data_IF_734368773395
#
_entry.id   IF_734368773395
#
_cell.length_a   1.000
_cell.length_b   1.000
_cell.length_c   1.000
_cell.angle_alpha   90.00
_cell.angle_beta   90.00
_cell.angle_gamma   90.00
#
_symmetry.space_group_name_H-M   'P 1'
#
loop_
_entity.id
_entity.type
_entity.pdbx_description
1 polymer ?
#
# COMPACT_ATOMS: atom_id res chain seq x y z
N UNK A 1 10.92 -24.97 -12.43
CA UNK A 1 11.75 -24.04 -12.42
C UNK A 1 11.43 -22.61 -13.27
N UNK A 2 10.75 -21.82 -13.05
CA UNK A 2 10.79 -20.48 -13.63
C UNK A 2 11.88 -19.86 -15.02
N UNK A 3 11.58 -19.35 -15.88
CA UNK A 3 12.24 -19.16 -17.22
C UNK A 3 12.92 -17.68 -16.52
N UNK A 4 14.23 -17.61 -16.89
CA UNK A 4 14.69 -15.94 -16.77
C UNK A 4 14.15 -15.06 -17.26
N UNK A 5 13.40 -14.69 -17.96
CA UNK A 5 12.64 -13.98 -18.70
C UNK A 5 11.37 -13.77 -17.53
N UNK A 6 10.55 -14.61 -17.02
CA UNK A 6 9.49 -14.18 -16.51
C UNK A 6 10.19 -14.05 -14.60
N UNK A 7 11.43 -14.33 -14.29
CA UNK A 7 12.00 -13.57 -13.18
C UNK A 7 12.39 -12.19 -13.02
N UNK A 8 12.22 -11.57 -14.34
CA UNK A 8 12.53 -10.30 -14.97
C UNK A 8 11.27 -9.54 -15.32
N UNK A 9 10.10 -10.13 -15.82
CA UNK A 9 8.80 -9.61 -15.51
C UNK A 9 8.42 -9.18 -14.45
N UNK A 10 8.40 -10.55 -13.29
CA UNK A 10 8.27 -10.85 -11.89
C UNK A 10 9.14 -9.26 -10.95
N UNK A 11 10.33 -8.75 -11.35
CA UNK A 11 11.19 -7.95 -11.00
C UNK A 11 10.72 -6.78 -10.96
N UNK A 12 10.59 -6.62 -12.57
CA UNK A 12 9.92 -5.52 -12.86
C UNK A 12 8.54 -4.67 -12.32
N UNK A 13 7.27 -6.06 -12.18
CA UNK A 13 6.07 -5.71 -11.55
C UNK A 13 6.51 -5.40 -9.80
N UNK A 14 7.00 -5.95 -9.55
CA UNK A 14 7.22 -5.34 -8.10
C UNK A 14 8.15 -4.42 -7.82
N UNK A 15 9.27 -4.41 -8.53
CA UNK A 15 9.73 -2.79 -8.87
C UNK A 15 8.35 -1.44 -9.12
N UNK A 16 7.57 -1.74 -9.96
CA UNK A 16 6.99 -0.60 -10.35
C UNK A 16 5.53 -0.52 -9.56
N UNK A 17 4.93 -1.63 -8.82
CA UNK A 17 4.30 -1.40 -7.73
C UNK A 17 4.80 -0.64 -6.12
N UNK A 18 5.89 -0.98 -6.17
CA UNK A 18 6.99 -0.41 -5.12
C UNK A 18 6.98 1.28 -5.32
N UNK A 19 7.03 1.76 -6.35
CA UNK A 19 7.33 2.69 -6.65
C UNK A 19 5.90 3.57 -6.80
N UNK A 20 4.83 3.21 -6.81
CA UNK A 20 3.50 3.25 -7.36
C UNK A 20 2.98 3.81 -5.72
N UNK A 21 3.35 2.96 -4.67
CA UNK A 21 2.70 3.08 -3.51
C UNK A 21 4.43 3.60 -2.27
N UNK A 22 5.07 4.14 -2.80
CA UNK A 22 6.33 5.04 -2.11
C UNK A 22 5.33 5.93 -2.37
N UNK A 23 5.56 6.22 -0.41
CA UNK A 23 4.44 7.33 -0.30
C UNK A 23 4.49 8.98 -0.77
N UNK A 24 3.89 9.18 -1.39
CA UNK A 24 3.90 10.83 -1.71
C UNK A 24 4.89 11.59 -1.07
N UNK A 25 5.56 12.48 -2.01
CA UNK A 25 6.39 13.43 -1.76
C UNK A 25 5.20 14.18 -1.09
N UNK A 26 5.86 14.64 0.09
CA UNK A 26 4.98 15.82 1.26
C UNK A 26 5.41 17.17 0.87
N UNK A 27 4.21 18.09 0.35
CA UNK A 27 4.64 19.44 0.25
C UNK A 27 4.34 20.31 1.33
N UNK A 28 5.25 21.35 2.02
CA UNK A 28 4.36 22.59 3.37
C UNK A 28 3.86 23.65 2.11
N UNK A 29 3.04 24.18 2.51
CA UNK A 29 2.32 25.12 2.07
C UNK A 29 1.99 25.93 2.87
N UNK A 30 2.33 27.64 2.63
CA UNK A 30 2.24 28.89 3.49
C UNK A 30 1.38 29.82 3.06
N UNK A 31 0.38 29.66 3.88
CA UNK A 31 -0.72 30.93 3.16
C UNK A 31 0.00 32.28 3.72
N UNK A 32 0.19 33.26 2.99
CA UNK A 32 0.45 34.38 3.38
C UNK A 32 -0.73 35.56 3.35
N UNK A 33 -1.23 36.27 4.14
CA UNK A 33 -2.51 36.98 3.62
C UNK A 33 -2.17 38.27 3.03
N UNK A 34 -2.73 38.78 1.66
CA UNK A 34 -2.63 39.78 0.67
C UNK A 34 -2.43 40.90 1.67
N UNK A 35 -3.59 41.04 2.81
CA UNK A 35 -3.42 42.56 3.76
C UNK A 35 -2.39 42.86 4.16
N UNK A 36 -1.72 43.69 4.11
CA UNK A 36 -0.70 44.01 4.98
C UNK A 36 -1.00 45.21 6.10
N UNK A 37 -2.43 44.86 6.80
CA UNK A 37 -2.59 45.72 7.61
C UNK A 37 -2.15 45.47 9.12
N UNK A 38 -0.77 46.07 9.30
CA UNK A 38 -0.08 46.56 10.43
C UNK A 38 -1.27 46.98 11.18
N UNK A 39 -1.78 46.28 12.33
CA UNK A 39 -1.89 46.63 13.64
C UNK A 39 -3.04 45.47 14.13
N UNK A 40 -2.30 45.58 15.61
CA UNK A 40 -3.18 44.71 16.51
C UNK A 40 -2.77 43.47 16.87
N UNK A 41 -2.52 42.85 17.55
CA UNK A 41 -3.34 41.94 18.34
C UNK A 41 -3.90 40.29 17.98
N UNK A 42 -4.29 40.08 16.88
CA UNK A 42 -4.89 39.26 16.91
C UNK A 42 -4.14 37.82 16.99
N UNK A 43 -4.97 36.57 17.55
CA UNK A 43 -4.48 35.77 17.69
C UNK A 43 -3.96 35.10 16.42
N UNK A 44 -2.54 34.85 15.75
CA UNK A 44 -2.01 33.89 14.80
C UNK A 44 -2.58 32.78 15.04
N UNK A 45 -3.26 32.17 14.29
CA UNK A 45 -3.75 30.61 13.77
C UNK A 45 -2.57 29.90 12.95
N UNK A 46 -1.52 29.40 13.91
CA UNK A 46 -0.43 28.44 12.80
C UNK A 46 -1.70 27.57 12.13
N UNK A 47 -2.41 26.88 12.59
CA UNK A 47 -2.98 25.95 11.88
C UNK A 47 -3.74 26.30 10.72
N UNK A 48 -4.06 27.53 10.91
CA UNK A 48 -4.62 28.19 9.56
C UNK A 48 -3.30 28.73 8.45
N UNK A 49 -2.21 29.02 8.77
CA UNK A 49 -1.24 28.72 8.19
C UNK A 49 -0.45 28.08 7.67
N UNK A 50 -0.57 26.88 7.74
CA UNK A 50 0.47 25.84 7.27
C UNK A 50 -0.29 24.41 7.30
N UNK A 51 0.15 24.35 5.55
CA UNK A 51 -1.07 22.89 4.74
C UNK A 51 0.07 22.07 4.84
N UNK A 52 0.03 20.73 5.58
CA UNK A 52 1.13 19.32 5.22
C UNK A 52 -0.26 18.97 3.85
N UNK A 53 0.68 19.13 2.83
CA UNK A 53 -0.21 18.29 1.52
C UNK A 53 0.95 17.11 1.21
N UNK A 54 -0.08 16.43 0.43
CA UNK A 54 0.40 15.03 -0.20
C UNK A 54 0.23 15.24 -1.62
N UNK A 55 0.98 15.13 -2.43
CA UNK A 55 0.90 14.94 -3.94
C UNK A 55 0.09 13.87 -4.29
N UNK A 56 -0.70 13.99 -4.89
CA UNK A 56 -1.83 13.06 -5.70
C UNK A 56 -1.91 13.19 -6.97
N UNK A 57 -1.35 12.22 -7.66
CA UNK A 57 -1.67 12.17 -9.40
C UNK A 57 -2.97 12.59 -9.75
N UNK A 58 -3.04 13.14 -11.29
CA UNK A 58 -4.30 12.90 -11.58
C UNK A 58 -5.01 12.41 -11.71
N UNK A 59 -4.74 10.85 -12.58
CA UNK A 59 -5.17 9.68 -11.84
C UNK A 59 -5.88 8.96 -11.13
N UNK A 60 -5.38 9.50 -10.04
CA UNK A 60 -5.72 8.88 -8.53
C UNK A 60 -7.02 9.65 -7.88
N UNK A 61 -6.58 11.39 -8.19
CA UNK A 61 -7.66 12.80 -7.18
C UNK A 61 -8.60 12.19 -8.21
N UNK A 62 -8.70 12.24 -9.42
CA UNK A 62 -9.88 11.90 -10.28
C UNK A 62 -10.90 10.45 -9.86
N UNK A 63 -10.03 9.86 -9.39
CA UNK A 63 -10.67 8.47 -8.72
C UNK A 63 -11.02 8.57 -7.76
N UNK A 64 -10.84 9.09 -6.78
CA UNK A 64 -11.04 9.80 -5.04
C UNK A 64 -12.38 10.53 -5.40
N UNK A 65 -12.07 11.39 -6.38
CA UNK A 65 -13.07 12.89 -6.64
C UNK A 65 -14.81 12.01 -7.13
N UNK A 66 -14.46 11.11 -7.99
CA UNK A 66 -15.81 10.81 -8.92
C UNK A 66 -15.94 9.15 -7.93
N UNK A 67 -15.32 8.57 -6.65
CA UNK A 67 -15.59 7.56 -5.84
C UNK A 67 -15.92 6.45 -6.67
N UNK A 68 -14.92 6.09 -7.65
CA UNK A 68 -15.12 4.63 -8.48
C UNK A 68 -14.65 3.63 -7.52
N UNK A 69 -14.68 2.97 -7.47
CA UNK A 69 -14.37 1.60 -6.80
C UNK A 69 -13.15 1.33 -7.04
N UNK A 70 -12.27 1.13 -6.67
CA UNK A 70 -10.53 1.00 -6.93
C UNK A 70 -10.14 -0.72 -7.34
N UNK A 71 -10.78 -0.92 -6.26
CA UNK A 71 -10.66 -2.61 -5.77
C UNK A 71 -11.89 -3.66 -6.08
N UNK A 72 -12.19 -3.91 -6.75
CA UNK A 72 -13.38 -5.39 -6.64
C UNK A 72 -12.38 -6.68 -6.60
N UNK A 73 -12.57 -7.07 -5.05
CA UNK A 73 -11.12 -7.70 -4.30
C UNK A 73 -12.36 -8.91 -3.61
N UNK A 74 -12.80 -10.06 -3.62
CA UNK A 74 -13.04 -10.88 -3.02
C UNK A 74 -12.12 -11.95 -2.51
N UNK A 75 -11.73 -12.25 -0.91
CA UNK A 75 -12.30 -11.43 0.06
C UNK A 75 -11.51 -10.67 -0.15
N UNK A 76 -12.35 -9.19 0.52
CA UNK A 76 -11.60 -7.74 0.52
C UNK A 76 -10.19 -7.81 0.87
N UNK A 77 -10.22 -8.84 2.09
CA UNK A 77 -9.02 -9.04 2.84
C UNK A 77 -9.03 -10.45 3.26
N UNK A 78 -7.39 -10.45 2.09
CA UNK A 78 -6.86 -11.40 2.32
C UNK A 78 -5.96 -11.53 3.58
N UNK A 79 -5.53 -12.36 4.50
CA UNK A 79 -4.87 -12.70 5.38
C UNK A 79 -3.03 -13.30 4.80
N UNK A 80 -2.13 -12.63 4.86
CA UNK A 80 -0.55 -13.26 4.81
C UNK A 80 -0.61 -14.24 5.54
N UNK A 81 -0.50 -15.29 5.47
CA UNK A 81 0.56 -16.42 6.17
C UNK A 81 1.52 -15.92 6.56
N UNK A 82 2.04 -15.34 7.64
CA UNK A 82 3.46 -15.17 7.74
C UNK A 82 3.76 -16.53 8.92
N UNK A 83 5.08 -16.99 9.09
CA UNK A 83 5.34 -18.17 9.77
C UNK A 83 7.30 -17.94 10.05
N UNK A 84 7.77 -18.74 10.72
CA UNK A 84 9.44 -19.01 10.98
C UNK A 84 9.09 -19.72 9.91
N UNK A 85 10.88 -19.64 9.69
CA UNK A 85 11.47 -21.15 9.10
C UNK A 85 10.94 -22.48 9.91
N UNK A 86 10.08 -23.36 8.90
CA UNK A 86 9.77 -24.99 9.25
C UNK A 86 8.57 -24.81 10.50
N UNK A 87 7.62 -23.48 10.28
CA UNK A 87 6.18 -23.37 10.78
C UNK A 87 5.39 -22.81 10.32
N UNK A 88 5.32 -23.54 8.98
CA UNK A 88 4.32 -23.37 8.32
C UNK A 88 3.02 -23.90 8.40
N UNK A 89 1.63 -22.98 8.39
CA UNK A 89 0.45 -23.81 8.32
C UNK A 89 0.08 -25.02 7.42
N UNK A 90 -0.19 -26.25 7.90
CA UNK A 90 -0.62 -26.96 6.98
C UNK A 90 -2.15 -27.36 7.66
N UNK A 91 -2.70 -27.42 6.46
CA UNK A 91 -4.49 -27.99 6.22
C UNK A 91 -4.29 -29.24 6.26
N UNK A 92 -5.15 -29.95 7.17
CA UNK A 92 -5.43 -31.79 6.40
C UNK A 92 -7.14 -32.26 6.84
N UNK A 93 -7.42 -32.74 6.07
CA UNK A 93 -8.81 -33.44 6.51
C UNK A 93 -8.79 -34.59 7.60
N UNK A 94 -9.88 -35.14 7.96
CA UNK A 94 -10.06 -36.20 8.80
C UNK A 94 -9.65 -37.67 8.08
N UNK A 95 -9.52 -37.94 7.18
CA UNK A 95 -8.81 -39.15 5.92
C UNK A 95 -8.05 -38.57 5.20
N UNK A 96 -7.01 -37.42 5.92
CA UNK A 96 -5.94 -37.40 5.06
C UNK A 96 -4.53 -38.29 6.05
N UNK A 97 -3.89 -38.91 5.37
CA UNK A 97 -2.60 -39.37 5.84
C UNK A 97 -1.15 -38.59 6.52
N UNK A 98 -1.08 -39.13 7.39
CA UNK A 98 -0.35 -38.28 7.88
C UNK A 98 1.34 -38.10 7.58
N UNK A 99 1.43 -38.82 7.13
CA UNK A 99 2.78 -39.37 6.33
C UNK A 99 2.51 -38.38 4.64
N UNK A 100 1.74 -38.21 4.11
CA UNK A 100 1.24 -37.59 3.05
C UNK A 100 1.39 -36.45 3.62
N UNK A 101 0.56 -35.68 4.06
CA UNK A 101 0.41 -34.04 4.89
C UNK A 101 2.07 -33.48 5.62
N UNK A 102 2.97 -34.70 5.71
CA UNK A 102 4.45 -33.87 6.10
C UNK A 102 5.36 -33.48 4.92
N UNK A 103 4.99 -34.40 3.74
CA UNK A 103 5.48 -34.35 2.48
C UNK A 103 4.74 -33.14 1.56
N UNK A 104 3.45 -32.81 1.82
CA UNK A 104 3.07 -31.64 0.92
C UNK A 104 4.53 -30.69 1.14
N UNK A 105 4.18 -29.90 0.18
CA UNK A 105 5.28 -28.93 -0.22
C UNK A 105 4.36 -28.35 0.55
N UNK A 106 4.50 -27.29 1.61
CA UNK A 106 4.21 -26.01 2.66
C UNK A 106 4.01 -24.53 0.98
N UNK A 107 3.07 -24.17 1.32
CA UNK A 107 2.77 -22.97 0.27
C UNK A 107 3.85 -22.15 0.72
N UNK A 108 4.78 -22.64 -0.06
CA UNK A 108 5.99 -21.58 -0.45
C UNK A 108 6.55 -21.98 -1.93
N UNK A 109 6.60 -21.35 -2.96
CA UNK A 109 6.56 -20.70 -4.28
C UNK A 109 5.87 -19.80 -4.83
N UNK A 110 5.89 -18.55 -5.02
CA UNK A 110 5.28 -17.79 -5.58
C UNK A 110 6.18 -16.28 -5.59
#
# INVERSE_FOLDING_TARGET
MASPETRALQSSIKYLFKYINKGPDRATVVIVPINNECENNDVVDEIAEYYICRYLSACEASWRIFKYGVHCRYPTVVRLHFHLPNQQQIVYGEDDDIDDVLDKPSVAAS
#
